data_IF_123443869000
#
_entry.id   IF_123443869000
#
_cell.length_a   1.000
_cell.length_b   1.000
_cell.length_c   1.000
_cell.angle_alpha   90.00
_cell.angle_beta   90.00
_cell.angle_gamma   90.00
#
_symmetry.space_group_name_H-M   'P 1'
#
loop_
_entity.id
_entity.type
_entity.pdbx_description
1 polymer ?
#
# COMPACT_ATOMS: atom_id res chain seq x y z
N UNK A 1 58.69 -6.13 26.99
CA UNK A 1 58.59 -4.92 25.76
C UNK A 1 57.32 -3.90 26.55
N UNK A 2 57.25 -3.39 27.38
CA UNK A 2 57.79 -1.76 27.30
C UNK A 2 56.36 -1.34 27.30
N UNK A 3 56.03 -0.28 28.39
CA UNK A 3 56.58 0.62 28.87
C UNK A 3 55.25 1.61 28.35
N UNK A 4 54.03 1.95 29.01
CA UNK A 4 54.26 2.87 30.25
C UNK A 4 53.92 4.42 29.12
N UNK A 5 52.87 5.45 29.05
CA UNK A 5 52.64 6.60 30.05
C UNK A 5 52.08 7.27 29.46
N UNK A 6 51.27 8.39 30.47
CA UNK A 6 50.47 9.58 30.40
C UNK A 6 51.29 10.51 30.04
N UNK A 7 49.72 11.61 29.63
CA UNK A 7 49.88 12.94 30.02
C UNK A 7 48.65 13.67 29.23
N UNK A 8 48.20 13.97 30.91
CA UNK A 8 47.80 15.23 31.65
C UNK A 8 47.50 16.70 31.05
N UNK A 9 46.36 16.79 31.81
CA UNK A 9 46.01 18.38 31.46
C UNK A 9 45.10 18.76 31.10
N UNK A 10 43.49 19.36 31.21
CA UNK A 10 43.39 20.28 32.48
C UNK A 10 42.33 20.79 31.98
N UNK A 11 41.76 20.66 33.33
CA UNK A 11 40.34 21.88 33.98
C UNK A 11 40.77 23.37 34.19
N UNK A 12 39.85 24.07 34.19
CA UNK A 12 38.39 24.41 34.53
C UNK A 12 37.99 25.54 33.77
N UNK A 13 36.81 25.97 33.97
CA UNK A 13 35.99 26.95 33.88
C UNK A 13 35.22 27.19 32.99
N UNK A 14 33.69 26.95 32.91
CA UNK A 14 33.00 28.48 33.82
C UNK A 14 32.72 29.87 32.75
N UNK A 15 30.81 29.77 32.75
CA UNK A 15 30.20 30.63 32.16
C UNK A 15 31.31 31.92 31.56
N UNK A 16 30.62 31.89 30.42
CA UNK A 16 30.41 33.65 29.77
C UNK A 16 29.32 33.54 28.82
N UNK A 17 28.40 34.75 29.51
CA UNK A 17 27.22 35.45 29.06
C UNK A 17 28.30 36.10 28.36
N UNK A 18 27.64 36.96 26.78
CA UNK A 18 28.26 37.65 26.28
C UNK A 18 28.58 39.25 27.00
N UNK A 19 29.50 39.96 26.79
CA UNK A 19 30.11 41.03 27.59
C UNK A 19 29.68 42.26 26.89
N UNK A 20 28.43 42.97 27.35
CA UNK A 20 28.03 44.35 26.72
C UNK A 20 29.11 45.13 26.23
N UNK A 21 29.95 45.09 26.21
CA UNK A 21 31.66 45.92 25.27
C UNK A 21 31.24 45.17 24.19
N UNK A 22 31.35 43.72 23.98
CA UNK A 22 31.35 43.34 22.48
C UNK A 22 30.13 43.86 21.50
N UNK A 23 29.04 44.07 22.46
CA UNK A 23 27.70 44.46 21.37
C UNK A 23 27.75 45.73 21.42
N UNK A 24 28.58 46.56 21.75
CA UNK A 24 28.75 48.12 21.53
C UNK A 24 29.53 48.12 20.53
N UNK A 25 31.06 47.42 20.10
CA UNK A 25 31.43 47.43 18.79
C UNK A 25 30.38 47.17 17.89
N UNK A 26 29.85 46.39 17.89
CA UNK A 26 29.49 45.60 16.57
C UNK A 26 27.98 46.81 16.34
N UNK A 27 27.73 48.06 17.08
CA UNK A 27 26.97 48.97 16.56
C UNK A 27 27.95 50.16 16.25
N UNK A 28 28.87 49.80 16.52
CA UNK A 28 30.40 51.12 15.48
C UNK A 28 30.51 50.72 14.73
N UNK A 29 30.07 49.48 13.88
CA UNK A 29 30.38 48.98 12.64
C UNK A 29 29.59 49.58 10.96
N UNK A 30 28.04 50.31 11.13
CA UNK A 30 27.37 49.98 10.66
C UNK A 30 27.31 51.91 9.84
N UNK A 31 28.17 52.50 9.96
CA UNK A 31 28.31 53.77 9.66
C UNK A 31 29.14 53.27 8.17
N UNK A 32 28.31 52.93 6.97
CA UNK A 32 28.55 52.98 5.81
C UNK A 32 29.01 53.71 5.56
N UNK A 33 30.33 54.38 5.19
CA UNK A 33 30.99 55.93 4.27
C UNK A 33 30.16 55.51 3.23
N UNK A 34 28.71 56.30 2.80
CA UNK A 34 28.15 56.62 1.33
C UNK A 34 28.55 57.71 0.84
N UNK A 35 29.76 57.95 -0.21
CA UNK A 35 30.30 58.72 -0.41
C UNK A 35 29.36 59.57 -1.41
N UNK A 36 28.74 60.76 -0.64
CA UNK A 36 27.57 61.32 -1.80
C UNK A 36 27.94 62.41 -0.78
N UNK A 37 29.30 63.20 -1.16
CA UNK A 37 29.71 64.80 -1.03
C UNK A 37 28.66 65.77 -2.41
N UNK A 38 27.67 66.01 -1.74
CA UNK A 38 26.92 66.88 -2.98
C UNK A 38 28.14 68.08 -3.06
N UNK A 39 28.51 68.45 -4.39
CA UNK A 39 29.26 69.46 -4.92
C UNK A 39 28.64 70.81 -4.02
N UNK A 40 28.83 71.18 -3.63
CA UNK A 40 29.08 72.79 -3.04
C UNK A 40 29.57 73.59 -3.35
N UNK A 41 28.74 74.18 -4.83
CA UNK A 41 29.42 75.60 -5.75
C UNK A 41 29.68 76.62 -4.59
N UNK A 42 31.14 76.04 -4.31
CA UNK A 42 31.92 77.66 -3.45
C UNK A 42 32.24 78.48 -4.98
N UNK A 43 30.98 79.49 -5.01
CA UNK A 43 31.86 80.26 -6.32
C UNK A 43 32.81 81.52 -5.36
N UNK A 44 33.92 82.02 -5.98
CA UNK A 44 34.55 82.97 -5.05
C UNK A 44 33.79 83.69 -4.49
N UNK A 45 34.18 83.71 -3.27
CA UNK A 45 33.92 84.75 -2.06
C UNK A 45 34.91 84.93 -1.87
N UNK A 46 35.29 86.04 -2.53
CA UNK A 46 36.33 86.99 -2.33
C UNK A 46 36.63 87.71 -0.85
N UNK A 47 37.78 87.31 0.03
CA UNK A 47 37.88 87.38 1.25
C UNK A 47 38.73 88.60 1.59
N UNK A 48 38.50 89.92 0.64
CA UNK A 48 39.26 91.12 0.35
C UNK A 48 38.73 92.46 0.72
N UNK A 49 37.19 92.26 1.23
CA UNK A 49 36.64 93.48 1.70
C UNK A 49 36.05 93.70 3.05
N UNK A 50 36.73 94.12 4.20
CA UNK A 50 36.57 94.36 5.61
C UNK A 50 35.31 95.20 6.24
N UNK A 51 33.75 94.33 6.30
CA UNK A 51 33.06 95.20 7.16
C UNK A 51 32.52 94.50 8.26
N UNK A 52 32.40 95.32 9.31
CA UNK A 52 32.19 94.33 10.55
C UNK A 52 30.47 94.73 10.69
N UNK A 53 29.87 93.21 10.79
CA UNK A 53 28.25 93.19 10.73
C UNK A 53 27.93 93.93 12.40
N UNK A 54 27.07 95.25 12.01
CA UNK A 54 26.79 96.05 13.32
C UNK A 54 25.30 95.80 13.20
N UNK A 55 24.57 95.16 12.34
CA UNK A 55 23.05 95.41 11.37
C UNK A 55 22.47 94.18 12.44
N UNK A 56 23.17 93.00 13.12
CA UNK A 56 22.30 92.20 13.84
C UNK A 56 22.25 92.67 15.53
N UNK A 57 22.44 93.54 15.64
CA UNK A 57 21.99 94.01 17.07
C UNK A 57 20.69 94.62 17.26
N UNK A 58 20.80 95.45 16.00
CA UNK A 58 19.08 96.51 15.67
C UNK A 58 18.00 95.57 15.92
N UNK A 59 18.33 93.91 15.68
CA UNK A 59 16.81 93.30 14.94
C UNK A 59 16.82 92.50 16.44
N UNK A 60 17.92 92.39 17.42
CA UNK A 60 17.52 91.43 18.89
C UNK A 60 16.89 92.70 19.78
N UNK A 61 17.42 93.99 19.07
CA UNK A 61 16.80 94.95 20.36
C UNK A 61 15.23 95.68 20.04
N UNK A 62 14.72 95.34 18.58
CA UNK A 62 13.53 95.56 17.88
C UNK A 62 12.75 94.44 18.67
N UNK A 63 13.31 93.11 18.28
CA UNK A 63 12.57 91.78 18.66
C UNK A 63 12.42 92.03 20.70
N UNK A 64 13.28 92.39 21.34
CA UNK A 64 12.89 92.39 23.13
C UNK A 64 12.36 93.55 23.39
N UNK A 65 12.03 94.55 22.44
CA UNK A 65 11.22 95.78 22.77
C UNK A 65 9.35 95.52 22.24
N UNK A 66 9.03 94.31 21.36
CA UNK A 66 8.22 93.95 21.28
C UNK A 66 7.74 92.77 22.03
N UNK A 67 8.28 92.51 23.14
CA UNK A 67 7.59 91.47 24.25
C UNK A 67 6.83 92.08 25.08
N UNK A 68 5.81 91.60 25.38
CA UNK A 68 4.34 92.36 26.34
C UNK A 68 5.06 92.63 27.55
N UNK A 69 5.67 91.77 28.10
CA UNK A 69 6.53 91.38 29.42
C UNK A 69 7.45 92.44 29.60
N UNK A 70 8.03 92.49 28.73
CA UNK A 70 9.42 93.93 28.91
C UNK A 70 8.41 95.47 28.52
N UNK A 71 7.16 95.67 27.80
CA UNK A 71 5.86 96.49 27.80
C UNK A 71 5.90 97.14 29.17
N UNK A 72 5.52 96.06 30.13
CA UNK A 72 4.67 96.37 31.41
C UNK A 72 6.17 96.46 32.59
N UNK A 73 7.30 95.91 32.30
CA UNK A 73 7.86 96.18 33.36
C UNK A 73 8.40 97.68 32.75
N UNK A 74 8.93 97.74 31.49
CA UNK A 74 9.36 99.46 31.47
C UNK A 74 8.14 100.13 31.66
N UNK A 75 6.77 100.39 31.55
CA UNK A 75 5.89 101.12 31.99
C UNK A 75 5.57 101.27 33.26
N UNK A 76 6.14 100.18 34.24
CA UNK A 76 5.42 100.48 35.64
C UNK A 76 7.21 101.06 36.19
N UNK A 77 8.04 101.29 35.44
CA UNK A 77 9.69 101.76 35.96
C UNK A 77 10.28 101.00 37.24
N UNK A 78 10.05 99.59 36.62
CA UNK A 78 10.57 98.76 37.43
C UNK A 78 11.66 98.51 37.33
N UNK A 79 13.40 98.56 37.95
CA UNK A 79 14.25 97.96 36.80
C UNK A 79 14.64 96.59 36.59
N UNK A 80 14.39 96.35 35.60
CA UNK A 80 14.26 94.85 34.49
C UNK A 80 15.59 93.88 34.96
N UNK A 81 16.58 94.61 35.45
CA UNK A 81 16.89 93.56 36.67
C UNK A 81 16.80 92.96 37.77
N UNK A 82 15.89 93.95 38.40
CA UNK A 82 15.39 93.36 39.79
C UNK A 82 14.42 92.31 39.39
N UNK A 83 13.22 92.53 38.11
CA UNK A 83 12.24 91.79 37.93
C UNK A 83 12.92 90.60 37.55
N UNK A 84 13.59 90.74 36.42
CA UNK A 84 14.34 89.40 36.21
C UNK A 84 14.99 88.50 37.73
N UNK A 85 15.56 89.34 38.44
CA UNK A 85 16.13 88.84 39.61
C UNK A 85 14.71 87.84 40.43
N UNK A 86 13.62 88.54 40.25
CA UNK A 86 12.18 88.04 41.12
C UNK A 86 11.51 87.18 40.51
N UNK A 87 11.05 86.94 38.97
CA UNK A 87 11.11 86.19 38.06
C UNK A 87 11.80 85.04 38.31
N UNK A 88 13.22 85.03 38.23
CA UNK A 88 13.86 83.93 38.42
C UNK A 88 14.20 83.25 40.03
N UNK A 89 13.88 84.09 40.90
CA UNK A 89 13.59 83.52 41.73
C UNK A 89 12.40 82.54 42.08
N UNK A 90 10.92 83.49 41.37
CA UNK A 90 9.54 82.86 41.17
C UNK A 90 9.80 81.56 40.73
N UNK A 91 10.72 81.68 39.40
CA UNK A 91 10.31 80.23 38.60
C UNK A 91 11.38 79.46 39.98
N UNK A 92 12.64 79.61 40.29
CA UNK A 92 13.52 79.20 40.97
C UNK A 92 12.16 77.95 42.46
N UNK A 93 11.38 78.78 42.64
CA UNK A 93 10.67 78.78 43.61
C UNK A 93 9.45 77.64 42.87
N UNK A 94 8.94 78.03 41.97
CA UNK A 94 8.12 76.82 40.90
C UNK A 94 8.80 75.23 40.68
N UNK A 95 9.78 75.56 40.09
CA UNK A 95 10.61 74.06 39.79
C UNK A 95 10.66 73.77 41.25
N UNK A 96 11.57 74.32 42.68
CA UNK A 96 11.68 73.28 44.10
C UNK A 96 10.06 73.08 44.13
N UNK A 97 9.17 73.33 43.74
CA UNK A 97 8.03 73.11 43.74
C UNK A 97 7.01 72.11 43.59
N UNK A 98 7.35 72.31 41.88
CA UNK A 98 7.44 70.76 40.83
C UNK A 98 8.37 69.94 41.18
N UNK A 99 9.74 70.15 41.56
CA UNK A 99 10.63 68.75 41.87
C UNK A 99 9.72 68.25 42.97
N UNK A 100 9.84 69.06 44.32
CA UNK A 100 8.82 68.27 45.75
C UNK A 100 7.69 67.50 45.42
N UNK A 101 6.86 68.10 44.25
CA UNK A 101 5.39 67.49 43.93
C UNK A 101 5.97 66.08 42.96
N UNK A 102 6.69 65.84 42.46
CA UNK A 102 7.56 65.24 41.59
C UNK A 102 8.21 64.04 42.27
N UNK A 103 9.36 64.37 43.35
CA UNK A 103 9.46 63.67 44.48
C UNK A 103 8.17 62.91 45.30
N UNK A 104 7.12 63.90 45.55
CA UNK A 104 6.16 62.90 46.30
C UNK A 104 5.77 61.99 45.42
N UNK A 105 5.18 62.34 44.35
CA UNK A 105 4.65 61.29 43.33
C UNK A 105 5.66 60.19 42.66
N UNK A 106 6.50 60.21 42.91
CA UNK A 106 8.15 59.44 41.98
C UNK A 106 7.01 57.75 43.10
N UNK A 107 6.97 58.33 44.21
CA UNK A 107 6.99 56.99 45.25
C UNK A 107 5.91 56.34 44.57
N UNK A 108 4.94 57.13 44.17
CA UNK A 108 3.50 56.70 43.96
C UNK A 108 3.76 55.66 42.64
N UNK A 109 4.50 56.41 41.30
CA UNK A 109 5.08 55.99 40.38
C UNK A 109 6.08 54.83 40.54
N UNK A 110 6.64 55.06 41.23
CA UNK A 110 7.42 53.79 41.44
C UNK A 110 6.67 52.48 42.03
N UNK A 111 5.70 52.47 42.96
CA UNK A 111 4.67 51.62 43.33
C UNK A 111 4.07 51.07 42.30
N UNK A 112 3.61 51.80 41.22
CA UNK A 112 2.97 51.33 40.38
C UNK A 112 3.20 50.45 38.89
N UNK A 113 5.09 50.97 38.66
CA UNK A 113 5.75 50.66 38.23
C UNK A 113 5.88 49.27 38.64
N UNK A 114 6.49 49.07 39.88
CA UNK A 114 6.60 47.74 40.31
C UNK A 114 5.23 46.55 40.70
N UNK A 115 4.46 47.46 40.21
CA UNK A 115 3.25 46.38 40.15
C UNK A 115 2.91 46.42 38.82
N UNK A 116 3.02 47.02 38.07
CA UNK A 116 3.00 46.67 36.19
C UNK A 116 3.96 45.42 36.13
N UNK A 117 5.49 45.78 36.27
CA UNK A 117 6.78 44.89 36.71
C UNK A 117 6.23 43.52 37.18
N UNK A 118 5.89 43.69 38.06
CA UNK A 118 4.92 42.12 39.05
C UNK A 118 3.81 41.67 38.13
N UNK A 119 2.65 42.31 37.43
CA UNK A 119 2.26 41.49 35.98
C UNK A 119 2.67 41.12 35.54
N UNK A 120 3.57 41.53 34.20
CA UNK A 120 4.43 41.71 33.60
C UNK A 120 4.87 40.07 33.76
N UNK A 121 5.48 39.79 35.05
CA UNK A 121 6.23 38.49 35.58
C UNK A 121 5.50 37.59 35.64
N UNK A 122 4.25 37.67 35.86
CA UNK A 122 2.90 36.61 36.03
C UNK A 122 2.91 36.49 34.56
N UNK A 123 2.72 37.39 33.84
CA UNK A 123 2.05 37.37 32.57
C UNK A 123 3.06 36.51 31.59
N UNK A 124 4.49 36.33 31.18
CA UNK A 124 5.82 36.11 31.21
C UNK A 124 5.40 34.60 31.58
N UNK A 125 5.18 34.07 32.69
CA UNK A 125 5.34 32.97 33.11
C UNK A 125 4.25 32.31 32.63
N UNK A 126 3.03 32.90 32.78
CA UNK A 126 2.00 32.21 31.70
C UNK A 126 2.20 32.14 30.60
N UNK A 127 2.84 32.79 29.78
CA UNK A 127 3.41 32.79 27.93
C UNK A 127 4.39 31.40 28.35
N UNK A 128 5.04 31.36 28.93
CA UNK A 128 5.96 30.23 29.15
C UNK A 128 5.28 28.73 29.56
N UNK A 129 4.60 29.05 30.16
CA UNK A 129 3.72 27.64 30.00
C UNK A 129 2.59 27.32 28.69
N UNK A 130 1.91 28.56 28.63
CA UNK A 130 1.34 28.26 27.19
C UNK A 130 2.37 27.18 26.30
N UNK A 131 3.43 28.39 26.02
CA UNK A 131 4.52 27.99 25.13
C UNK A 131 5.10 26.63 25.18
N UNK A 132 5.14 26.06 26.44
CA UNK A 132 5.31 24.74 27.02
C UNK A 132 4.25 23.71 26.52
N UNK A 133 2.91 24.29 26.61
CA UNK A 133 1.55 23.23 26.45
C UNK A 133 1.93 23.24 24.93
N UNK A 134 2.00 24.44 24.42
CA UNK A 134 1.57 24.14 22.76
C UNK A 134 3.11 23.19 22.17
N UNK A 135 4.07 23.39 22.89
CA UNK A 135 5.15 22.55 22.40
C UNK A 135 5.12 21.37 22.66
N UNK A 136 4.91 20.60 23.77
CA UNK A 136 4.15 19.00 24.36
C UNK A 136 2.88 18.91 23.34
N UNK A 137 1.92 19.67 22.69
CA UNK A 137 0.64 19.34 22.04
C UNK A 137 1.44 19.16 21.02
N UNK A 138 2.03 19.72 20.25
CA UNK A 138 2.70 20.05 18.78
C UNK A 138 3.29 17.92 18.87
N UNK A 139 4.46 18.17 19.45
CA UNK A 139 5.41 17.15 20.25
C UNK A 139 4.40 15.58 19.73
N UNK A 140 3.29 15.64 20.52
CA UNK A 140 2.43 14.45 20.66
C UNK A 140 1.36 14.42 19.26
N UNK A 141 1.09 15.75 19.08
CA UNK A 141 0.71 15.29 17.62
C UNK A 141 1.43 14.88 16.32
N UNK A 142 2.30 15.15 16.51
CA UNK A 142 3.23 14.82 15.23
C UNK A 142 3.79 13.40 15.68
N UNK A 143 3.81 12.65 16.87
CA UNK A 143 4.30 11.54 17.22
C UNK A 143 3.09 11.11 16.67
N UNK A 144 1.59 11.16 17.16
CA UNK A 144 0.75 10.93 16.70
C UNK A 144 0.26 10.58 15.07
N UNK A 145 0.45 11.54 14.04
CA UNK A 145 0.68 11.92 13.20
C UNK A 145 1.77 10.39 12.78
N UNK A 146 2.68 10.77 13.23
CA UNK A 146 3.98 9.22 12.67
C UNK A 146 3.50 7.99 13.03
N UNK A 147 3.15 7.89 14.15
CA UNK A 147 2.50 6.08 14.74
C UNK A 147 1.31 6.29 13.21
N UNK A 148 -0.32 7.24 13.22
CA UNK A 148 -0.83 7.09 12.00
C UNK A 148 -0.42 6.69 10.72
N UNK A 149 0.59 7.03 10.34
CA UNK A 149 1.02 7.10 9.23
C UNK A 149 1.80 5.72 9.47
N UNK A 150 2.76 5.14 10.25
CA UNK A 150 3.52 3.96 10.20
C UNK A 150 1.93 2.95 10.19
N UNK A 151 1.27 3.16 10.38
CA UNK A 151 -0.01 2.33 10.83
C UNK A 151 -0.42 2.05 9.81
N UNK A 152 -0.79 2.90 8.79
CA UNK A 152 -1.14 2.87 7.49
C UNK A 152 -0.30 2.11 6.27
N UNK A 153 1.12 2.80 6.49
CA UNK A 153 1.71 1.68 5.36
C UNK A 153 2.02 0.56 5.83
N UNK A 154 1.86 0.02 7.36
CA UNK A 154 1.90 -1.77 7.56
C UNK A 154 0.96 -2.13 7.23
N UNK A 155 -0.31 -1.35 7.26
CA UNK A 155 -1.53 -1.75 6.58
C UNK A 155 -1.62 -2.50 5.38
N UNK A 156 -0.96 -1.26 4.40
CA UNK A 156 -1.20 -1.48 2.89
C UNK A 156 -0.02 -2.79 2.48
N UNK A 157 1.22 -2.75 3.32
CA UNK A 157 1.99 -3.82 3.23
C UNK A 157 1.32 -5.35 3.13
N UNK A 158 0.48 -5.48 4.62
CA UNK A 158 -0.39 -6.47 5.09
C UNK A 158 -1.35 -7.22 4.02
N UNK A 159 -2.08 -5.73 3.62
CA UNK A 159 -3.06 -5.72 2.33
C UNK A 159 -2.59 -6.80 0.97
N UNK A 160 -1.28 -6.14 0.44
CA UNK A 160 -0.25 -6.57 -0.01
C UNK A 160 0.28 -7.54 0.05
N UNK A 161 0.51 -8.24 1.06
CA UNK A 161 0.96 -9.63 1.42
C UNK A 161 0.36 -10.87 1.42
N UNK A 162 -1.37 -10.48 1.92
CA UNK A 162 -2.39 -11.44 1.94
C UNK A 162 -2.41 -11.09 0.55
N UNK A 163 -3.03 -10.22 -0.58
CA UNK A 163 -3.10 -10.38 -2.04
C UNK A 163 -2.06 -11.40 -2.40
N UNK A 164 -1.26 -11.04 -2.00
CA UNK A 164 -0.10 -12.19 -2.73
C UNK A 164 -0.34 -13.15 -2.63
N UNK A 165 -0.84 -14.06 -1.22
CA UNK A 165 -0.34 -15.00 -0.53
C UNK A 165 -1.75 -15.82 -1.09
N UNK A 166 -2.90 -15.14 -1.12
CA UNK A 166 -4.17 -15.54 -1.44
C UNK A 166 -3.72 -16.41 -2.91
N UNK A 167 -2.96 -15.38 -3.74
CA UNK A 167 -3.26 -16.10 -5.58
C UNK A 167 -1.87 -16.87 -4.70
N UNK A 168 -0.69 -17.14 -4.28
CA UNK A 168 0.19 -17.87 -4.54
C UNK A 168 -0.54 -19.53 -3.62
N UNK A 169 -1.28 -19.21 -2.67
CA UNK A 169 -2.48 -20.42 -2.00
C UNK A 169 -2.98 -20.97 -3.15
N UNK A 170 -3.42 -20.12 -4.05
CA UNK A 170 -4.58 -20.65 -4.83
C UNK A 170 -3.20 -21.71 -6.01
N UNK A 171 -2.34 -21.25 -6.24
CA UNK A 171 -1.37 -21.38 -7.23
C UNK A 171 -0.88 -23.15 -6.61
N UNK A 172 -0.49 -23.16 -5.45
CA UNK A 172 -0.07 -24.16 -4.60
C UNK A 172 -1.26 -25.28 -4.25
N UNK A 173 -1.98 -25.03 -4.49
CA UNK A 173 -3.11 -26.06 -4.02
C UNK A 173 -3.69 -26.43 -5.56
N UNK A 174 -3.77 -25.78 -6.70
CA UNK A 174 -4.13 -26.69 -7.58
C UNK A 174 -2.93 -27.16 -8.29
N UNK A 175 -1.43 -26.72 -7.99
CA UNK A 175 -0.46 -27.25 -8.59
C UNK A 175 0.18 -29.28 -7.33
N UNK A 176 -0.15 -28.30 -6.36
CA UNK A 176 0.19 -30.01 -5.25
C UNK A 176 -1.25 -30.97 -5.79
N UNK A 177 -0.10 -32.52 -6.25
CA UNK A 177 -1.27 -33.25 -5.94
C UNK A 177 -1.32 -33.84 -4.79
N UNK A 178 -1.95 -33.86 -3.85
CA UNK A 178 -2.27 -34.79 -2.86
C UNK A 178 -1.64 -36.09 -2.88
N UNK A 179 -0.86 -36.93 -1.88
CA UNK A 179 -0.66 -38.12 -1.88
C UNK A 179 -1.81 -39.11 -1.75
N UNK A 180 -2.61 -38.71 -1.10
CA UNK A 180 -3.85 -39.57 -0.87
C UNK A 180 -4.85 -39.96 -2.72
N UNK A 181 -4.95 -38.70 -3.61
CA UNK A 181 -5.16 -39.48 -4.63
C UNK A 181 -4.11 -39.80 -5.40
N UNK A 182 -2.75 -39.97 -4.81
CA UNK A 182 -1.89 -40.83 -5.91
C UNK A 182 -2.21 -42.60 -5.66
N UNK A 183 -2.33 -42.88 -4.22
CA UNK A 183 -2.93 -43.93 -3.68
C UNK A 183 -4.10 -44.06 -4.06
N UNK A 184 -5.27 -43.40 -4.04
CA UNK A 184 -6.65 -43.85 -4.51
C UNK A 184 -6.38 -44.38 -6.15
N UNK A 185 -5.92 -43.60 -6.99
CA UNK A 185 -5.80 -43.92 -8.27
C UNK A 185 -4.80 -45.20 -8.17
N UNK A 186 -4.21 -45.49 -7.44
CA UNK A 186 -2.92 -46.15 -7.43
C UNK A 186 -3.93 -47.68 -7.00
N UNK A 187 -4.77 -47.91 -6.22
CA UNK A 187 -4.92 -48.98 -5.33
C UNK A 187 -6.03 -48.73 -5.51
N UNK A 188 -7.58 -47.84 -5.80
CA UNK A 188 -9.06 -48.14 -5.94
C UNK A 188 -9.23 -48.55 -6.72
N UNK A 189 -10.43 -49.71 -7.14
CA UNK A 189 -11.27 -49.89 -8.15
C UNK A 189 -11.58 -49.14 -9.08
N UNK A 190 -11.98 -49.02 -10.25
CA UNK A 190 -12.49 -48.18 -11.21
C UNK A 190 -13.75 -48.21 -10.90
N UNK A 191 -14.22 -49.34 -10.28
CA UNK A 191 -15.96 -48.99 -10.26
C UNK A 191 -15.95 -48.42 -9.07
N UNK A 192 -15.03 -47.45 -8.43
CA UNK A 192 -15.87 -46.98 -6.95
C UNK A 192 -15.78 -45.53 -7.38
N UNK A 193 -16.68 -44.30 -6.57
CA UNK A 193 -16.80 -43.25 -6.57
C UNK A 193 -15.75 -42.28 -6.23
N UNK A 194 -15.12 -42.64 -5.13
CA UNK A 194 -13.74 -41.89 -4.96
C UNK A 194 -12.72 -42.35 -5.83
N UNK A 195 -12.90 -43.39 -7.23
CA UNK A 195 -11.68 -43.29 -7.84
C UNK A 195 -12.32 -41.84 -9.15
N UNK A 196 -13.68 -41.77 -9.20
CA UNK A 196 -14.09 -41.18 -10.22
C UNK A 196 -14.55 -39.48 -9.49
N UNK A 197 -14.25 -39.27 -8.54
CA UNK A 197 -14.25 -37.92 -7.91
C UNK A 197 -12.72 -37.55 -7.93
N UNK A 198 -11.41 -38.41 -7.44
CA UNK A 198 -10.11 -37.73 -7.59
C UNK A 198 -10.10 -37.95 -9.27
N UNK A 199 -10.42 -38.73 -10.43
CA UNK A 199 -10.15 -38.48 -11.62
C UNK A 199 -10.60 -37.28 -12.04
N UNK A 200 -11.44 -36.52 -11.74
CA UNK A 200 -12.03 -35.14 -12.34
C UNK A 200 -11.17 -34.34 -11.77
N UNK A 201 -10.87 -34.22 -10.42
CA UNK A 201 -10.07 -33.54 -9.74
C UNK A 201 -8.32 -33.72 -10.94
N UNK A 202 -8.19 -34.98 -10.98
CA UNK A 202 -6.74 -35.28 -11.24
C UNK A 202 -6.96 -34.56 -12.99
N UNK A 203 -7.98 -34.74 -13.64
CA UNK A 203 -8.43 -33.95 -14.96
C UNK A 203 -7.86 -32.58 -15.03
N UNK A 204 -8.80 -31.70 -13.91
CA UNK A 204 -8.42 -30.34 -13.74
C UNK A 204 -7.15 -29.81 -13.17
N UNK A 205 -6.39 -30.66 -12.53
CA UNK A 205 -4.86 -30.61 -12.12
C UNK A 205 -4.01 -30.93 -13.44
N UNK A 206 -4.78 -31.92 -14.07
CA UNK A 206 -3.53 -31.76 -15.85
C UNK A 206 -3.93 -30.52 -16.66
N UNK A 207 -5.03 -29.98 -16.63
CA UNK A 207 -5.73 -29.03 -17.33
C UNK A 207 -4.68 -27.47 -16.97
N UNK A 208 -4.73 -27.55 -15.67
CA UNK A 208 -3.87 -26.55 -15.00
C UNK A 208 -2.42 -26.56 -15.33
N UNK A 209 -1.70 -27.61 -15.03
CA UNK A 209 -0.62 -27.83 -15.38
C UNK A 209 -0.04 -27.53 -16.97
N UNK A 210 -1.18 -28.51 -17.75
CA UNK A 210 -0.82 -27.79 -19.64
C UNK A 210 -0.85 -26.39 -19.37
N UNK A 211 -1.79 -25.31 -18.73
CA UNK A 211 -1.64 -24.21 -18.74
C UNK A 211 -0.71 -23.51 -18.12
N UNK A 212 -0.09 -23.67 -17.41
CA UNK A 212 0.98 -23.33 -16.28
C UNK A 212 2.20 -23.33 -16.95
N UNK A 213 2.46 -24.70 -18.22
CA UNK A 213 3.74 -25.55 -18.39
C UNK A 213 3.95 -24.26 -19.95
N UNK A 214 3.50 -23.17 -20.01
CA UNK A 214 3.29 -22.02 -20.91
C UNK A 214 4.02 -20.85 -20.12
N UNK A 215 4.05 -21.34 -18.91
CA UNK A 215 5.27 -20.01 -17.95
C UNK A 215 6.26 -20.39 -17.91
N UNK A 216 7.03 -21.69 -18.04
CA UNK A 216 8.14 -22.20 -18.12
C UNK A 216 8.78 -22.40 -16.45
N UNK A 217 8.42 -22.42 -15.63
CA UNK A 217 9.22 -22.58 -14.28
C UNK A 217 9.62 -23.59 -13.71
N UNK A 218 10.31 -23.70 -13.20
CA UNK A 218 11.14 -24.93 -12.79
C UNK A 218 10.06 -25.83 -11.81
N UNK A 219 9.84 -25.36 -11.02
CA UNK A 219 8.55 -26.43 -9.93
C UNK A 219 7.51 -26.84 -10.94
N UNK A 220 7.55 -26.47 -11.98
CA UNK A 220 6.09 -26.85 -13.12
C UNK A 220 6.50 -27.89 -13.85
N UNK A 221 7.97 -27.59 -14.14
CA UNK A 221 8.74 -29.26 -14.49
C UNK A 221 8.18 -30.63 -13.74
N UNK A 222 9.09 -30.24 -12.45
CA UNK A 222 8.89 -31.83 -11.61
C UNK A 222 7.66 -32.01 -10.85
N UNK A 223 6.63 -31.06 -11.51
CA UNK A 223 5.02 -31.91 -11.16
C UNK A 223 4.47 -32.31 -12.50
N UNK A 224 4.80 -31.35 -13.22
CA UNK A 224 4.44 -32.14 -15.17
C UNK A 224 4.98 -33.61 -15.01
N UNK A 225 6.01 -34.17 -14.49
CA UNK A 225 6.80 -35.46 -14.57
C UNK A 225 5.41 -36.22 -13.59
N UNK A 226 5.27 -35.64 -12.68
CA UNK A 226 4.46 -36.59 -11.86
C UNK A 226 3.25 -36.88 -12.26
N UNK A 227 2.39 -35.57 -12.47
CA UNK A 227 0.93 -35.29 -13.32
C UNK A 227 1.20 -36.81 -14.18
N UNK A 228 2.16 -36.70 -15.14
CA UNK A 228 2.41 -37.55 -16.36
C UNK A 228 2.10 -38.48 -16.27
N UNK A 229 3.00 -39.34 -15.22
CA UNK A 229 3.24 -40.54 -14.57
C UNK A 229 1.96 -41.37 -13.83
N UNK A 230 1.42 -39.97 -13.76
CA UNK A 230 -0.04 -40.70 -12.65
C UNK A 230 -1.19 -40.41 -14.38
N UNK A 231 -1.06 -39.64 -14.92
CA UNK A 231 -1.93 -39.61 -16.13
C UNK A 231 -1.63 -40.86 -16.86
N UNK A 232 -0.75 -41.54 -17.22
CA UNK A 232 -0.37 -42.86 -17.82
C UNK A 232 -0.81 -44.41 -16.83
N UNK A 233 -0.82 -44.00 -15.25
CA UNK A 233 -1.66 -44.46 -14.86
C UNK A 233 -3.00 -45.18 -14.81
N UNK A 234 -3.27 -43.67 -14.46
CA UNK A 234 -4.95 -44.21 -14.64
C UNK A 234 -5.25 -44.40 -16.27
N UNK A 235 -4.93 -44.07 -17.32
CA UNK A 235 -5.05 -44.19 -18.48
C UNK A 235 -5.26 -45.76 -18.78
N UNK A 236 -4.28 -46.26 -18.21
CA UNK A 236 -3.89 -47.75 -18.09
C UNK A 236 -4.94 -48.95 -17.61
N UNK A 237 -5.47 -47.97 -16.43
CA UNK A 237 -6.08 -48.50 -15.02
C UNK A 237 -7.64 -48.37 -16.27
N UNK A 238 -8.07 -47.22 -16.44
CA UNK A 238 -9.59 -47.35 -17.35
C UNK A 238 -9.49 -48.00 -18.42
N UNK A 239 -8.18 -47.76 -19.03
CA UNK A 239 -8.15 -48.82 -20.75
C UNK A 239 -8.11 -50.30 -20.01
N UNK A 240 -8.05 -51.09 -19.25
CA UNK A 240 -7.90 -52.35 -18.97
C UNK A 240 -9.37 -52.64 -18.55
N UNK A 241 -9.97 -51.70 -17.81
CA UNK A 241 -11.27 -51.49 -17.16
C UNK A 241 -12.24 -51.77 -18.59
N UNK A 242 -12.34 -50.87 -19.72
CA UNK A 242 -13.23 -50.94 -20.40
C UNK A 242 -12.94 -51.76 -21.24
N UNK A 243 -11.39 -52.42 -22.00
CA UNK A 243 -11.58 -53.44 -22.58
C UNK A 243 -12.37 -55.01 -21.79
N UNK A 244 -12.00 -55.21 -20.76
CA UNK A 244 -12.35 -55.87 -19.97
C UNK A 244 -14.31 -56.38 -20.05
N UNK A 245 -14.86 -55.15 -19.42
CA UNK A 245 -16.26 -54.50 -20.06
C UNK A 245 -16.54 -55.24 -21.98
N UNK A 246 -15.86 -54.78 -23.00
CA UNK A 246 -16.08 -54.93 -23.95
C UNK A 246 -15.79 -56.43 -24.26
N UNK A 247 -14.51 -57.00 -23.70
CA UNK A 247 -14.49 -58.66 -23.86
C UNK A 247 -16.20 -59.49 -23.48
N UNK A 248 -16.36 -58.84 -22.34
CA UNK A 248 -17.88 -59.78 -21.79
C UNK A 248 -18.82 -59.39 -22.36
N UNK A 249 -18.86 -58.68 -23.88
CA UNK A 249 -20.17 -58.68 -24.78
C UNK A 249 -19.54 -60.02 -25.67
N UNK A 250 -18.29 -60.43 -25.83
CA UNK A 250 -18.47 -62.31 -26.10
C UNK A 250 -18.90 -63.15 -25.31
N UNK A 251 -19.40 -63.49 -24.28
CA UNK A 251 -19.88 -64.45 -24.34
C UNK A 251 -21.30 -64.81 -24.81
N UNK A 252 -21.61 -65.93 -24.72
CA UNK A 252 -22.65 -66.19 -25.97
C UNK A 252 -23.86 -66.08 -24.80
N UNK A 253 -24.87 -65.63 -25.70
CA UNK A 253 -26.05 -65.36 -24.63
C UNK A 253 -26.65 -64.58 -23.77
N UNK A 254 -25.74 -63.51 -24.33
CA UNK A 254 -25.87 -61.96 -23.07
C UNK A 254 -26.67 -61.17 -23.54
N UNK A 255 -27.60 -60.55 -22.83
CA UNK A 255 -28.40 -59.10 -23.28
C UNK A 255 -27.33 -58.13 -23.54
N UNK A 256 -27.35 -57.86 -24.73
CA UNK A 256 -26.32 -56.96 -24.89
C UNK A 256 -27.03 -55.50 -24.77
N UNK A 257 -27.70 -55.11 -24.67
CA UNK A 257 -28.47 -54.16 -23.80
C UNK A 257 -28.10 -53.75 -22.57
N UNK A 258 -28.15 -54.65 -21.75
CA UNK A 258 -27.34 -54.59 -20.18
C UNK A 258 -26.27 -53.70 -20.15
N UNK A 259 -25.04 -54.83 -20.75
CA UNK A 259 -23.38 -53.72 -20.78
C UNK A 259 -23.64 -52.89 -21.02
N UNK A 260 -24.13 -52.86 -22.04
CA UNK A 260 -24.47 -51.15 -23.17
C UNK A 260 -24.46 -50.14 -22.44
N UNK A 261 -25.89 -50.41 -21.40
CA UNK A 261 -26.13 -49.50 -20.95
C UNK A 261 -25.62 -49.44 -19.40
N UNK A 262 -24.79 -50.40 -18.78
CA UNK A 262 -23.53 -50.33 -18.09
C UNK A 262 -22.55 -49.62 -19.22
N UNK A 263 -22.12 -49.23 -19.56
CA UNK A 263 -20.72 -48.61 -20.51
C UNK A 263 -21.55 -47.70 -20.55
N UNK A 264 -22.31 -47.00 -21.10
CA UNK A 264 -22.74 -45.79 -20.71
C UNK A 264 -23.14 -44.56 -19.42
N UNK A 265 -22.62 -45.71 -18.21
CA UNK A 265 -22.45 -44.92 -16.80
C UNK A 265 -21.12 -44.43 -16.90
N UNK A 266 -20.11 -45.22 -17.85
CA UNK A 266 -19.07 -44.36 -17.34
C UNK A 266 -18.44 -43.95 -18.52
N UNK A 267 -19.74 -42.72 -19.38
CA UNK A 267 -19.09 -41.72 -20.44
C UNK A 267 -18.29 -40.79 -19.98
N UNK A 268 -18.04 -40.46 -18.69
CA UNK A 268 -16.69 -39.62 -18.10
C UNK A 268 -15.46 -40.42 -18.76
N UNK A 269 -14.84 -41.74 -18.34
CA UNK A 269 -14.00 -42.13 -18.67
C UNK A 269 -13.31 -42.59 -20.01
N UNK A 270 -14.04 -42.12 -21.21
CA UNK A 270 -14.05 -41.81 -22.58
C UNK A 270 -13.90 -40.66 -22.86
N UNK A 271 -14.46 -39.60 -22.57
CA UNK A 271 -14.05 -37.98 -22.32
C UNK A 271 -13.18 -37.68 -21.72
N UNK A 272 -13.08 -38.57 -20.34
CA UNK A 272 -10.98 -38.10 -19.99
C UNK A 272 -10.06 -38.85 -20.81
N UNK A 273 -9.76 -40.00 -21.31
CA UNK A 273 -9.09 -40.57 -22.26
C UNK A 273 -9.10 -39.80 -24.10
N UNK A 274 -10.59 -39.19 -24.45
CA UNK A 274 -10.12 -38.11 -25.41
C UNK A 274 -9.66 -37.10 -25.29
N UNK A 275 -9.25 -36.49 -23.96
CA UNK A 275 -8.89 -35.25 -23.74
C UNK A 275 -7.55 -35.26 -22.99
N UNK A 276 -7.06 -36.47 -23.24
CA UNK A 276 -5.33 -36.78 -22.52
C UNK A 276 -4.65 -37.58 -23.92
N UNK A 277 -5.67 -38.96 -24.50
CA UNK A 277 -4.57 -39.83 -24.43
C UNK A 277 -5.72 -40.27 -26.12
N UNK A 278 -6.00 -39.75 -27.07
CA UNK A 278 -6.69 -39.99 -28.24
C UNK A 278 -6.56 -40.96 -28.53
N UNK A 279 -5.03 -41.59 -29.27
CA UNK A 279 -4.72 -42.82 -29.57
C UNK A 279 -5.10 -44.13 -28.62
N UNK A 280 -4.92 -44.28 -27.81
CA UNK A 280 -6.01 -45.09 -26.75
C UNK A 280 -7.68 -44.73 -26.47
N UNK A 281 -8.24 -43.59 -26.70
CA UNK A 281 -9.44 -43.90 -27.04
C UNK A 281 -9.75 -43.94 -28.61
N UNK A 282 -8.89 -44.25 -29.39
CA UNK A 282 -9.69 -44.85 -30.97
C UNK A 282 -9.03 -46.51 -30.50
N UNK A 283 -7.75 -46.89 -30.26
CA UNK A 283 -8.01 -48.28 -29.76
C UNK A 283 -9.20 -48.59 -29.30
N UNK A 284 -9.60 -48.04 -27.79
CA UNK A 284 -10.66 -48.80 -27.76
C UNK A 284 -11.89 -48.48 -28.44
N UNK A 285 -12.44 -47.65 -29.09
CA UNK A 285 -13.43 -47.72 -30.29
C UNK A 285 -13.39 -48.65 -31.37
N UNK A 286 -12.02 -48.89 -32.05
CA UNK A 286 -12.05 -49.45 -32.95
C UNK A 286 -12.38 -51.11 -32.23
N UNK A 287 -11.80 -51.36 -30.84
CA UNK A 287 -12.13 -52.85 -30.67
C UNK A 287 -13.76 -53.08 -30.15
N UNK A 288 -14.22 -52.31 -29.83
CA UNK A 288 -15.70 -52.21 -29.59
C UNK A 288 -16.48 -52.28 -30.92
N UNK A 289 -16.13 -51.47 -31.73
CA UNK A 289 -16.72 -51.81 -33.09
C UNK A 289 -16.18 -53.24 -33.86
N UNK A 290 -15.08 -53.65 -34.14
CA UNK A 290 -14.58 -54.68 -34.26
C UNK A 290 -15.44 -55.71 -33.54
N UNK A 291 -15.76 -56.29 -31.93
CA UNK A 291 -16.18 -56.60 -31.67
C UNK A 291 -17.52 -57.15 -31.43
N UNK A 292 -18.24 -55.26 -31.81
CA UNK A 292 -19.62 -55.34 -32.09
C UNK A 292 -20.45 -55.79 -33.21
N UNK A 293 -19.58 -55.79 -34.38
CA UNK A 293 -19.85 -56.20 -35.65
C UNK A 293 -19.69 -57.35 -36.16
N UNK A 294 -18.58 -58.19 -34.67
CA UNK A 294 -18.63 -60.22 -35.46
C UNK A 294 -19.84 -60.29 -34.11
N UNK A 295 -20.45 -59.92 -33.54
CA UNK A 295 -21.33 -60.39 -32.71
C UNK A 295 -22.85 -59.96 -33.36
N UNK A 296 -22.73 -58.81 -34.26
CA UNK A 296 -24.00 -58.73 -35.14
C UNK A 296 -24.00 -59.58 -36.21
N UNK A 297 -22.96 -59.93 -36.98
CA UNK A 297 -22.47 -60.45 -37.87
C UNK A 297 -23.09 -62.04 -37.47
N UNK A 298 -22.49 -63.01 -36.60
CA UNK A 298 -23.20 -64.10 -35.97
C UNK A 298 -24.28 -64.12 -35.57
N UNK A 299 -24.94 -62.78 -35.09
CA UNK A 299 -26.50 -62.80 -35.36
C UNK A 299 -27.29 -62.62 -36.50
N UNK A 300 -27.59 -62.08 -37.27
CA UNK A 300 -27.80 -62.04 -38.70
C UNK A 300 -27.51 -63.38 -39.26
N UNK A 301 -26.14 -63.95 -39.74
CA UNK A 301 -26.07 -64.96 -39.85
C UNK A 301 -26.86 -66.35 -39.48
N UNK A 302 -26.74 -66.46 -38.17
CA UNK A 302 -27.50 -67.30 -37.26
C UNK A 302 -28.87 -67.30 -37.49
N UNK A 303 -29.55 -66.01 -37.71
CA UNK A 303 -31.20 -65.63 -37.79
C UNK A 303 -31.34 -66.22 -39.21
N UNK A 304 -30.50 -65.45 -40.60
CA UNK A 304 -30.80 -66.12 -41.84
C UNK A 304 -30.77 -67.47 -42.41
N UNK A 305 -29.47 -68.17 -41.50
CA UNK A 305 -29.83 -69.57 -41.87
C UNK A 305 -30.98 -69.99 -40.61
N UNK A 306 -31.61 -69.97 -39.95
CA UNK A 306 -32.80 -70.35 -39.01
C UNK A 306 -34.31 -69.91 -40.37
N UNK A 307 -34.01 -68.79 -41.03
CA UNK A 307 -35.41 -68.15 -41.91
C UNK A 307 -34.83 -69.56 -43.13
N UNK A 308 -33.64 -69.92 -43.71
CA UNK A 308 -34.12 -70.49 -44.73
C UNK A 308 -33.83 -71.39 -44.21
N UNK A 309 -33.96 -72.54 -43.19
CA UNK A 309 -34.12 -73.19 -42.49
C UNK A 309 -35.49 -74.06 -42.80
N UNK A 310 -36.65 -72.91 -42.07
CA UNK A 310 -37.79 -72.62 -42.26
C UNK A 310 -38.93 -72.56 -43.73
N UNK A 311 -37.74 -72.13 -44.39
CA UNK A 311 -37.83 -72.07 -46.29
C UNK A 311 -37.80 -73.33 -46.76
N UNK A 312 -36.87 -74.10 -46.23
CA UNK A 312 -36.84 -75.78 -46.80
C UNK A 312 -37.80 -76.33 -46.18
N UNK A 313 -38.73 -76.17 -44.82
CA UNK A 313 -39.93 -76.80 -44.20
C UNK A 313 -40.94 -76.70 -45.03
N UNK A 314 -41.22 -75.84 -45.86
CA UNK A 314 -42.20 -75.25 -46.82
C UNK A 314 -42.09 -76.13 -47.93
N UNK A 315 -40.80 -76.67 -48.56
CA UNK A 315 -40.73 -77.55 -49.50
C UNK A 315 -41.25 -78.89 -49.42
N UNK A 316 -42.18 -79.34 -49.89
CA UNK A 316 -43.03 -80.15 -49.76
C UNK A 316 -42.42 -81.41 -50.37
N UNK A 317 -42.09 -82.41 -49.11
CA UNK A 317 -40.97 -83.81 -49.38
C UNK A 317 -42.20 -84.97 -49.94
N UNK A 318 -41.89 -85.93 -50.22
CA UNK A 318 -42.54 -86.70 -51.17
C UNK A 318 -43.81 -87.80 -50.50
N UNK A 319 -44.15 -86.95 -48.59
CA UNK A 319 -44.60 -87.57 -48.08
C UNK A 319 -45.51 -86.71 -47.86
N UNK A 320 -45.92 -85.56 -48.91
CA UNK A 320 -46.73 -84.39 -48.74
C UNK A 320 -47.73 -84.49 -50.38
N UNK A 321 -47.16 -85.77 -50.88
CA UNK A 321 -48.37 -85.99 -52.05
C UNK A 321 -49.08 -86.59 -51.78
N UNK A 322 -50.63 -86.27 -51.36
CA UNK A 322 -51.81 -86.93 -51.21
C UNK A 322 -52.25 -87.73 -52.16
N UNK A 323 -51.94 -89.51 -51.91
CA UNK A 323 -51.99 -89.94 -52.91
C UNK A 323 -51.66 -91.42 -52.66
N UNK A 324 -50.67 -91.49 -51.25
CA UNK A 324 -49.77 -92.81 -51.28
C UNK A 324 -50.85 -93.57 -50.44
N UNK A 325 -51.28 -94.88 -50.78
CA UNK A 325 -52.36 -96.12 -49.93
C UNK A 325 -51.24 -96.48 -49.31
N UNK A 326 -51.26 -96.40 -47.33
CA UNK A 326 -51.28 -96.93 -46.69
C UNK A 326 -51.28 -98.19 -46.21
N UNK A 327 -50.96 -99.17 -47.14
CA UNK A 327 -50.73 -100.34 -47.15
C UNK A 327 -49.33 -101.03 -46.21
N UNK A 328 -49.69 -101.12 -45.01
CA UNK A 328 -49.64 -102.53 -44.27
C UNK A 328 -49.05 -101.74 -42.42
N UNK A 329 -49.77 -102.15 -41.78
CA UNK A 329 -49.84 -102.54 -40.21
C UNK A 329 -48.93 -103.37 -40.03
N UNK A 330 -47.40 -103.32 -39.12
CA UNK A 330 -47.10 -104.27 -37.81
C UNK A 330 -46.21 -103.70 -36.93
N UNK A 331 -47.14 -103.62 -36.09
CA UNK A 331 -47.10 -104.11 -34.55
C UNK A 331 -45.91 -104.15 -33.67
N UNK A 332 -46.40 -103.51 -32.84
CA UNK A 332 -45.89 -103.20 -31.36
C UNK A 332 -44.75 -104.84 -31.17
N UNK A 333 -43.52 -103.66 -30.50
CA UNK A 333 -43.06 -104.55 -29.30
C UNK A 333 -41.92 -103.13 -29.02
#
# INVERSE_FOLDING_TARGET
MAEEAAAVGAGPDVNTAPNPTDTAMAYLQDEKTDGDIANLNLGELDLTTDEFILDEVDIHIQANLEDDLVKEALKTGVDLRQYSKQVEAELQRIEQASIKDYIKESQNIALLHNQITACDSILERMEGMLSGFQSDLSSISSEIQTLQQQSVSMNVRLKNRQAVRSHLSQLVDELVVPGAMISTILESPVTEQEFLEQLHELNNKINFAKELSFRETLACSDIQDIVDRLKLKAVSKIREFILQKIYSFRKPMTNYQIPQNTLLKYRFFYQFLLANERTVAKEIRDEYVDTMSKIYFSYFKSYSGRLLKVQYEEVADKDDLMGVEDTAKKDIL
#
